data_IF_152055022125
#
_entry.id   IF_152055022125
#
_cell.length_a   1.000
_cell.length_b   1.000
_cell.length_c   1.000
_cell.angle_alpha   90.00
_cell.angle_beta   90.00
_cell.angle_gamma   90.00
#
_symmetry.space_group_name_H-M   'P 1'
#
loop_
_entity.id
_entity.type
_entity.pdbx_description
1 polymer ?
#
# COMPACT_ATOMS: atom_id res chain seq x y z
N UNK A 1 -18.37 17.24 3.17
CA UNK A 1 -17.32 17.64 2.74
C UNK A 1 -15.79 17.46 3.90
N UNK A 2 -14.70 16.65 2.95
CA UNK A 2 -13.51 16.14 3.33
C UNK A 2 -12.96 17.04 3.76
N UNK A 3 -11.78 17.75 4.50
CA UNK A 3 -11.13 19.00 4.48
C UNK A 3 -9.92 17.94 4.33
N UNK A 4 -8.93 18.65 3.89
CA UNK A 4 -7.16 18.77 4.13
C UNK A 4 -6.85 19.58 4.45
N UNK A 5 -6.26 19.67 5.38
CA UNK A 5 -5.64 20.38 5.98
C UNK A 5 -3.93 21.52 5.27
N UNK A 6 -4.28 22.81 4.34
CA UNK A 6 -3.10 23.38 4.03
C UNK A 6 -2.08 23.50 5.04
N UNK A 7 -1.06 23.58 4.54
CA UNK A 7 0.43 23.71 4.92
C UNK A 7 0.44 24.74 5.72
N UNK A 8 -0.07 25.73 5.26
CA UNK A 8 -0.19 26.82 6.44
C UNK A 8 -0.72 26.79 7.96
N UNK A 9 -2.22 26.10 7.88
CA UNK A 9 -2.69 25.26 8.72
C UNK A 9 -1.59 24.76 10.05
N UNK A 10 -1.28 23.53 9.28
CA UNK A 10 -0.36 22.43 9.55
C UNK A 10 0.73 23.74 10.33
N UNK A 11 1.30 24.27 9.88
CA UNK A 11 2.60 25.62 10.65
C UNK A 11 1.63 26.30 11.81
N UNK A 12 0.49 26.78 11.81
CA UNK A 12 0.31 26.86 12.51
C UNK A 12 -0.31 26.43 13.98
N UNK A 13 -1.11 25.10 13.55
CA UNK A 13 -1.37 24.10 14.74
C UNK A 13 0.23 23.82 15.25
N UNK A 14 1.09 24.00 14.87
CA UNK A 14 2.71 23.38 15.03
C UNK A 14 3.30 24.73 16.02
N UNK A 15 2.81 26.17 15.68
CA UNK A 15 3.18 27.00 16.32
C UNK A 15 2.25 27.21 17.87
N UNK A 16 1.22 27.14 17.88
CA UNK A 16 -0.12 26.95 18.67
C UNK A 16 0.64 25.77 19.88
N UNK A 17 1.03 24.59 19.55
CA UNK A 17 1.44 23.24 19.98
C UNK A 17 2.57 24.10 21.06
N UNK A 18 3.51 24.41 20.16
CA UNK A 18 4.90 25.08 20.72
C UNK A 18 4.48 25.99 21.80
N UNK A 19 3.91 26.65 21.66
CA UNK A 19 3.67 28.19 22.39
C UNK A 19 2.76 27.48 23.71
N UNK A 20 1.85 26.39 23.90
CA UNK A 20 1.44 26.08 24.94
C UNK A 20 1.64 24.82 25.47
N UNK A 21 2.74 23.99 25.00
CA UNK A 21 3.38 23.27 25.55
C UNK A 21 2.39 21.47 25.41
N UNK A 22 1.80 21.62 23.99
CA UNK A 22 0.81 20.73 23.32
C UNK A 22 1.14 19.42 23.01
N UNK A 23 1.40 18.26 23.67
CA UNK A 23 1.45 17.15 22.42
C UNK A 23 0.62 16.49 21.32
N UNK A 24 1.06 17.16 19.95
CA UNK A 24 0.28 16.80 19.03
C UNK A 24 -0.23 15.45 18.56
N UNK A 25 -1.39 14.86 18.42
CA UNK A 25 -1.69 13.70 17.77
C UNK A 25 -2.03 13.70 16.38
N UNK A 26 -1.52 13.65 15.19
CA UNK A 26 -1.72 13.69 13.79
C UNK A 26 -2.44 12.17 13.36
N UNK A 27 -3.70 12.06 13.00
CA UNK A 27 -3.90 10.75 12.70
C UNK A 27 -4.33 11.47 11.17
N UNK A 28 -3.03 10.48 10.49
CA UNK A 28 -2.88 10.72 9.16
C UNK A 28 -3.37 9.64 8.09
N UNK A 29 -4.38 8.99 9.01
CA UNK A 29 -4.84 6.96 7.92
C UNK A 29 -5.56 7.80 6.64
N UNK A 30 -5.64 8.50 6.63
CA UNK A 30 -6.66 8.99 5.02
C UNK A 30 -5.25 9.73 4.57
N UNK A 31 -3.94 9.88 4.36
CA UNK A 31 -3.34 11.07 3.89
C UNK A 31 -3.45 10.24 2.31
N UNK A 32 -3.55 9.17 1.77
CA UNK A 32 -3.32 8.69 0.03
C UNK A 32 -4.89 9.03 -0.40
N UNK A 33 -6.10 9.83 0.25
CA UNK A 33 -7.50 10.18 0.17
C UNK A 33 -7.44 11.55 -0.03
N UNK A 34 -6.76 11.94 -0.93
CA UNK A 34 -6.92 13.39 -1.07
C UNK A 34 -7.34 13.55 -2.93
N UNK A 35 -8.47 14.04 -3.12
CA UNK A 35 -8.78 14.33 -4.12
C UNK A 35 -9.14 15.31 -5.34
N UNK A 36 -9.21 16.27 -4.43
CA UNK A 36 -9.17 17.75 -4.75
C UNK A 36 -7.76 17.77 -5.35
N UNK A 37 -8.17 18.65 -6.76
CA UNK A 37 -6.62 18.93 -7.41
C UNK A 37 -5.77 20.09 -6.91
N UNK A 38 -6.32 20.58 -6.30
CA UNK A 38 -5.82 21.88 -5.40
C UNK A 38 -5.20 21.48 -4.08
N UNK A 39 -5.58 20.35 -3.25
CA UNK A 39 -5.35 19.96 -2.37
C UNK A 39 -3.89 19.17 -1.89
N UNK A 40 -3.24 19.27 -1.34
CA UNK A 40 -1.98 18.38 -0.91
C UNK A 40 -1.81 18.02 0.25
N UNK A 41 -1.41 16.36 0.65
CA UNK A 41 -1.48 16.25 1.83
C UNK A 41 0.08 16.79 2.06
N UNK A 42 0.11 17.01 3.17
CA UNK A 42 1.56 17.65 4.35
C UNK A 42 1.34 16.76 5.47
N UNK A 43 2.10 15.81 5.43
CA UNK A 43 2.92 15.42 7.16
C UNK A 43 2.88 16.03 8.38
N UNK A 44 2.59 16.50 9.38
CA UNK A 44 2.65 17.25 10.62
C UNK A 44 4.04 16.98 10.55
N UNK A 45 5.09 15.57 10.39
CA UNK A 45 6.17 15.30 11.04
C UNK A 45 7.26 16.17 10.29
N UNK A 46 7.00 16.21 8.58
CA UNK A 46 7.90 17.06 7.55
C UNK A 46 7.19 18.02 7.97
N UNK A 47 6.29 18.98 8.24
CA UNK A 47 6.17 20.74 8.29
C UNK A 47 6.94 21.05 9.36
N UNK A 48 6.80 20.38 10.23
CA UNK A 48 7.35 20.50 11.73
C UNK A 48 8.94 19.99 11.27
N UNK A 49 9.62 19.59 10.80
CA UNK A 49 10.89 18.81 10.51
C UNK A 49 11.58 20.28 10.03
N UNK A 50 10.32 20.77 8.19
CA UNK A 50 11.29 22.05 7.48
C UNK A 50 10.94 23.39 8.75
N UNK A 51 9.87 23.41 9.60
CA UNK A 51 9.92 24.79 10.10
C UNK A 51 11.59 24.58 10.93
N UNK A 52 12.15 23.54 11.50
CA UNK A 52 13.44 23.65 12.27
C UNK A 52 13.00 24.81 13.61
N UNK A 53 14.15 24.55 14.10
CA UNK A 53 13.64 24.85 15.96
C UNK A 53 13.30 26.34 15.55
N UNK A 54 12.31 26.78 17.00
CA UNK A 54 12.28 25.75 17.92
C UNK A 54 10.75 24.56 17.89
N UNK A 55 10.21 24.90 16.44
CA UNK A 55 8.96 24.25 16.32
C UNK A 55 9.49 22.66 16.28
N UNK A 56 10.47 22.59 15.53
CA UNK A 56 11.03 20.38 15.33
C UNK A 56 11.36 19.99 17.01
N UNK A 57 10.81 20.37 17.66
CA UNK A 57 11.63 19.76 19.28
C UNK A 57 9.68 19.56 19.75
N UNK A 58 8.63 20.30 19.30
CA UNK A 58 7.41 19.52 19.49
C UNK A 58 7.14 18.28 19.70
N UNK A 59 6.62 17.73 20.69
CA UNK A 59 6.06 16.42 20.80
C UNK A 59 5.29 15.98 19.70
N UNK A 60 5.32 14.89 19.10
CA UNK A 60 4.13 14.98 17.83
C UNK A 60 4.05 12.83 17.87
N UNK A 61 3.06 12.33 17.48
CA UNK A 61 2.42 11.36 17.18
C UNK A 61 2.21 11.01 16.12
N UNK A 62 2.32 10.65 14.87
CA UNK A 62 1.57 10.37 13.69
C UNK A 62 1.32 9.01 13.28
N UNK A 63 -0.30 8.80 13.08
CA UNK A 63 -0.72 7.09 13.02
C UNK A 63 -0.75 7.45 11.04
N UNK A 64 -0.82 5.80 10.95
CA UNK A 64 -0.90 5.59 9.56
C UNK A 64 -1.62 4.18 9.69
N UNK A 65 -2.77 3.61 8.95
CA UNK A 65 -3.45 2.17 9.06
C UNK A 65 -3.39 1.75 7.63
N UNK A 66 -3.36 0.48 7.73
CA UNK A 66 -3.43 -0.13 6.28
C UNK A 66 -4.85 -0.30 5.86
N UNK A 67 -5.66 -0.01 7.29
CA UNK A 67 -7.47 0.08 6.62
C UNK A 67 -7.53 0.93 5.84
N UNK A 68 -7.30 2.27 5.35
CA UNK A 68 -8.24 3.35 4.49
C UNK A 68 -6.97 3.49 3.74
N UNK A 69 -6.91 4.55 2.52
CA UNK A 69 -6.58 4.57 1.45
C UNK A 69 -6.70 3.83 0.00
N UNK A 70 -5.66 3.80 -0.92
CA UNK A 70 -5.50 2.26 -1.41
C UNK A 70 -5.79 0.92 -1.15
N UNK A 71 -4.92 1.09 0.13
CA UNK A 71 -5.11 -0.49 0.52
C UNK A 71 -6.50 -0.93 1.05
N UNK A 72 -6.39 0.02 1.68
CA UNK A 72 -8.34 -0.49 2.47
C UNK A 72 -8.63 -1.75 3.08
N UNK A 73 -7.15 -2.57 3.60
CA UNK A 73 -7.49 -4.03 4.05
C UNK A 73 -7.47 -3.76 5.57
N UNK A 74 -9.16 -2.96 5.92
CA UNK A 74 -9.58 -2.96 7.50
C UNK A 74 -9.84 -4.86 8.17
N UNK A 75 -9.51 -5.19 7.50
CA UNK A 75 -9.54 -6.71 7.93
C UNK A 75 -8.36 -7.37 9.09
N UNK A 76 -7.41 -6.58 8.38
CA UNK A 76 -5.84 -7.23 8.76
C UNK A 76 -5.39 -6.71 9.98
N UNK A 77 -6.24 -5.40 10.17
CA UNK A 77 -5.65 -4.69 11.71
C UNK A 77 -4.23 -4.02 11.53
N UNK A 78 -3.77 -4.04 10.65
CA UNK A 78 -2.39 -3.28 10.42
C UNK A 78 -1.99 -1.44 10.91
N UNK A 79 -1.49 -1.14 11.54
CA UNK A 79 -1.09 0.13 11.58
C UNK A 79 0.00 0.29 12.39
N UNK A 80 0.81 1.46 12.23
CA UNK A 80 1.78 2.14 12.86
C UNK A 80 1.80 3.36 13.82
N UNK A 81 2.67 3.54 14.28
CA UNK A 81 2.85 4.93 14.80
C UNK A 81 4.15 5.63 14.97
N UNK A 82 4.68 6.94 14.70
CA UNK A 82 5.79 7.79 14.59
C UNK A 82 5.76 7.99 15.72
N UNK A 83 6.67 8.13 16.80
CA UNK A 83 6.87 8.83 18.19
C UNK A 83 7.85 10.09 18.12
N UNK A 84 7.88 11.24 17.63
CA UNK A 84 8.80 12.14 17.53
C UNK A 84 9.20 13.03 18.92
N UNK A 85 10.06 13.60 19.42
CA UNK A 85 10.46 14.15 20.72
C UNK A 85 9.71 14.41 21.94
N UNK A 86 8.71 12.86 21.97
CA UNK A 86 7.98 12.43 23.34
C UNK A 86 9.12 12.24 24.44
N UNK A 87 8.77 12.68 25.78
CA UNK A 87 9.23 12.72 26.75
C UNK A 87 9.44 11.52 27.25
N UNK A 88 10.78 10.87 28.33
CA UNK A 88 11.07 9.76 28.27
C UNK A 88 10.54 8.99 29.12
N UNK A 89 9.48 9.66 30.16
CA UNK A 89 8.43 9.32 31.29
C UNK A 89 7.84 8.66 30.45
N UNK A 90 6.82 9.34 29.72
CA UNK A 90 5.73 9.37 28.61
C UNK A 90 5.91 8.13 27.74
N UNK A 91 7.61 8.09 27.13
CA UNK A 91 7.89 6.87 26.21
C UNK A 91 7.57 5.92 27.05
N UNK A 92 8.15 5.54 28.13
CA UNK A 92 8.35 4.39 29.29
C UNK A 92 6.96 3.98 29.50
N UNK A 93 5.79 4.67 30.23
CA UNK A 93 4.74 4.22 30.35
C UNK A 93 4.12 3.71 28.83
N UNK A 94 3.90 4.19 27.47
CA UNK A 94 3.74 3.35 26.90
C UNK A 94 4.28 2.33 26.34
N UNK A 95 5.33 2.43 26.89
CA UNK A 95 5.91 0.68 26.45
C UNK A 95 5.78 -0.21 27.30
N UNK A 96 5.45 0.12 28.82
CA UNK A 96 4.36 -0.59 29.99
C UNK A 96 3.51 -1.18 29.27
N UNK A 97 3.27 0.01 28.70
CA UNK A 97 1.37 -0.25 28.39
C UNK A 97 1.32 -1.20 26.80
N UNK A 98 2.24 -1.07 26.20
CA UNK A 98 2.19 -1.69 25.17
C UNK A 98 2.70 -3.49 25.30
N UNK A 99 3.49 -3.50 26.59
CA UNK A 99 3.88 -5.06 26.15
C UNK A 99 3.45 -5.99 27.70
N UNK A 100 1.99 -4.96 28.06
CA UNK A 100 1.03 -6.10 28.65
C UNK A 100 -0.15 -6.34 27.63
N UNK A 101 -0.09 -5.59 26.11
CA UNK A 101 -1.09 -6.44 25.37
C UNK A 101 -0.05 -7.30 24.10
N UNK A 102 1.00 -7.91 24.83
CA UNK A 102 1.86 -8.62 23.98
C UNK A 102 2.08 -8.14 22.55
N UNK A 103 1.77 -8.67 20.98
CA UNK A 103 2.26 -8.39 19.96
C UNK A 103 0.95 -7.88 19.23
N UNK A 104 0.94 -6.89 18.10
CA UNK A 104 -0.39 -6.89 17.44
C UNK A 104 -0.03 -8.40 16.15
N UNK A 105 -1.07 -8.60 15.72
CA UNK A 105 -1.04 -9.71 14.53
C UNK A 105 0.27 -9.68 13.82
N UNK A 106 0.74 -10.97 13.57
CA UNK A 106 1.54 -11.25 12.13
C UNK A 106 1.00 -10.76 10.88
N UNK A 107 -0.16 -11.17 10.99
CA UNK A 107 -0.22 -10.86 9.71
C UNK A 107 -0.53 -9.17 9.74
N UNK A 108 -1.18 -8.73 10.61
CA UNK A 108 -0.88 -7.05 10.53
C UNK A 108 0.17 -6.50 9.99
N UNK A 109 1.24 -6.98 11.02
CA UNK A 109 2.56 -6.07 10.87
C UNK A 109 3.09 -6.79 9.46
N UNK A 110 2.81 -8.05 8.54
CA UNK A 110 3.30 -8.16 7.57
C UNK A 110 2.87 -7.52 6.33
N UNK A 111 1.30 -6.82 6.77
CA UNK A 111 0.59 -5.93 5.88
C UNK A 111 1.03 -4.86 5.70
N UNK A 112 1.60 -4.18 6.98
CA UNK A 112 2.19 -2.97 7.06
C UNK A 112 3.37 -2.97 6.46
N UNK A 113 4.04 -4.01 6.36
CA UNK A 113 5.60 -4.33 5.31
C UNK A 113 5.40 -4.05 4.42
N UNK A 114 4.13 -4.83 4.04
CA UNK A 114 3.80 -5.13 2.50
C UNK A 114 3.02 -3.80 1.94
N UNK A 115 2.71 -2.67 2.58
CA UNK A 115 2.09 -1.65 2.11
C UNK A 115 3.68 -1.18 1.44
N UNK A 116 4.71 -1.77 1.74
CA UNK A 116 5.54 -0.88 0.99
C UNK A 116 6.02 -1.87 0.04
N UNK A 117 5.16 -2.70 -0.53
CA UNK A 117 5.72 -4.23 -1.56
C UNK A 117 5.04 -3.21 -3.11
N UNK A 118 5.79 -2.91 -3.79
CA UNK A 118 5.74 -2.56 -5.10
C UNK A 118 4.71 -3.47 -6.25
N UNK A 119 4.22 -4.53 -5.64
CA UNK A 119 3.07 -5.86 -6.40
C UNK A 119 1.52 -6.17 -6.05
N UNK A 120 1.06 -6.42 -7.17
CA UNK A 120 -0.16 -6.37 -7.02
C UNK A 120 -0.31 -8.31 -7.72
N UNK A 121 -1.03 -8.61 -7.26
CA UNK A 121 -1.05 -10.25 -7.36
C UNK A 121 -2.44 -10.24 -7.84
N UNK A 122 -2.83 -10.11 -9.00
CA UNK A 122 -4.09 -10.69 -9.71
C UNK A 122 -4.70 -11.95 -10.10
N UNK A 123 -5.72 -12.40 -9.74
CA UNK A 123 -6.49 -13.50 -9.76
C UNK A 123 -6.75 -13.39 -11.56
N UNK A 124 -6.95 -14.87 -12.03
CA UNK A 124 -7.02 -14.68 -13.36
C UNK A 124 -7.94 -15.89 -13.47
N UNK A 125 -9.12 -16.11 -13.96
CA UNK A 125 -10.00 -17.12 -14.69
C UNK A 125 -9.49 -17.51 -16.05
N UNK A 126 -9.22 -18.57 -16.29
CA UNK A 126 -8.78 -19.25 -17.23
C UNK A 126 -9.96 -20.14 -18.31
N UNK A 127 -10.18 -20.35 -19.19
CA UNK A 127 -11.06 -21.29 -19.70
C UNK A 127 -10.56 -22.88 -19.39
N UNK A 128 -11.90 -23.90 -19.59
CA UNK A 128 -11.18 -24.94 -19.77
C UNK A 128 -10.31 -25.65 -20.94
N UNK A 129 -10.29 -24.87 -22.05
CA UNK A 129 -9.22 -25.35 -23.34
C UNK A 129 -7.87 -24.65 -22.70
N UNK A 130 -7.83 -23.66 -22.00
CA UNK A 130 -6.70 -23.21 -21.66
C UNK A 130 -6.21 -23.68 -20.71
N UNK A 131 -6.81 -24.54 -19.77
CA UNK A 131 -5.96 -25.38 -19.10
C UNK A 131 -5.34 -26.78 -19.07
N UNK A 132 -6.23 -27.35 -20.54
CA UNK A 132 -5.98 -28.42 -20.97
C UNK A 132 -5.00 -28.10 -22.07
N UNK A 133 -4.70 -26.85 -22.77
CA UNK A 133 -3.23 -26.68 -23.85
C UNK A 133 -2.26 -26.39 -22.61
N UNK A 134 -2.59 -26.03 -21.34
CA UNK A 134 -1.33 -25.90 -20.40
C UNK A 134 -1.02 -27.11 -20.17
N UNK A 135 -1.74 -27.65 -19.80
CA UNK A 135 -1.41 -29.45 -19.44
C UNK A 135 -0.85 -30.31 -20.60
N UNK A 136 -1.39 -30.32 -21.37
CA UNK A 136 -0.70 -30.44 -22.96
C UNK A 136 0.88 -30.03 -23.35
N UNK A 137 1.13 -28.70 -22.78
CA UNK A 137 2.71 -28.54 -22.56
C UNK A 137 3.18 -28.60 -21.88
N UNK A 138 2.88 -29.41 -21.10
CA UNK A 138 3.35 -29.90 -19.76
C UNK A 138 3.97 -28.41 -18.57
N UNK A 139 2.96 -27.66 -18.56
CA UNK A 139 3.11 -26.37 -17.80
C UNK A 139 2.01 -25.82 -17.36
N UNK A 140 1.66 -25.63 -15.78
CA UNK A 140 0.91 -25.15 -15.20
C UNK A 140 -0.15 -24.03 -15.86
N UNK A 141 -1.27 -23.87 -15.29
CA UNK A 141 -2.26 -23.19 -16.11
C UNK A 141 -1.52 -21.49 -16.00
N UNK A 142 -1.16 -20.91 -14.93
CA UNK A 142 -0.74 -19.34 -14.89
C UNK A 142 0.54 -19.11 -15.08
N UNK A 143 1.65 -20.06 -15.20
CA UNK A 143 2.82 -20.27 -15.83
C UNK A 143 2.75 -20.21 -17.49
N UNK A 144 1.89 -21.10 -18.32
CA UNK A 144 1.19 -21.21 -19.51
C UNK A 144 1.12 -19.50 -19.96
N UNK A 145 -0.47 -19.44 -19.11
CA UNK A 145 -0.70 -17.71 -19.08
C UNK A 145 1.07 -16.59 -19.32
N UNK A 146 1.49 -16.98 -18.39
CA UNK A 146 2.75 -15.69 -18.96
C UNK A 146 3.52 -15.85 -19.10
N UNK A 147 3.85 -16.90 -19.90
CA UNK A 147 4.72 -17.26 -21.28
C UNK A 147 4.23 -16.65 -22.35
N UNK A 148 3.00 -16.95 -22.16
CA UNK A 148 1.87 -16.14 -23.74
C UNK A 148 2.12 -14.47 -23.86
N UNK A 149 1.92 -14.28 -22.35
CA UNK A 149 1.73 -12.56 -22.18
C UNK A 149 2.92 -12.27 -22.52
N UNK A 150 4.13 -12.78 -22.12
CA UNK A 150 5.79 -12.51 -22.81
C UNK A 150 5.85 -12.90 -24.05
N UNK A 151 5.37 -13.40 -24.70
CA UNK A 151 5.49 -14.17 -26.03
C UNK A 151 5.35 -13.18 -26.85
N UNK A 152 3.85 -12.41 -26.32
CA UNK A 152 2.86 -11.69 -27.37
C UNK A 152 3.49 -9.95 -27.16
N UNK A 153 3.38 -9.85 -26.07
CA UNK A 153 3.31 -8.64 -25.68
C UNK A 153 5.06 -8.03 -24.72
N UNK A 154 5.61 -8.80 -24.54
CA UNK A 154 7.06 -8.46 -24.08
C UNK A 154 7.00 -8.16 -22.31
N UNK A 155 5.49 -8.26 -21.56
CA UNK A 155 5.25 -7.87 -20.12
C UNK A 155 6.01 -9.05 -19.57
N UNK A 156 6.70 -9.26 -18.95
CA UNK A 156 7.29 -10.13 -17.93
C UNK A 156 6.60 -10.32 -16.54
N UNK A 157 5.43 -11.15 -16.15
CA UNK A 157 5.31 -11.68 -15.08
C UNK A 157 4.82 -12.58 -14.43
N UNK A 158 5.33 -13.15 -12.85
CA UNK A 158 5.70 -13.86 -12.57
C UNK A 158 4.56 -14.83 -11.91
N UNK A 159 4.27 -16.00 -12.50
CA UNK A 159 3.33 -17.03 -11.99
C UNK A 159 3.08 -17.54 -10.73
N UNK A 160 1.81 -17.54 -10.60
CA UNK A 160 0.68 -17.56 -9.10
C UNK A 160 1.88 -18.61 -8.17
N UNK A 161 1.82 -19.69 -8.87
CA UNK A 161 2.14 -20.99 -8.53
C UNK A 161 3.89 -21.52 -7.78
N UNK A 162 4.31 -20.30 -8.15
CA UNK A 162 5.97 -20.06 -7.71
C UNK A 162 5.84 -19.42 -5.99
N UNK A 163 4.20 -18.63 -5.89
CA UNK A 163 4.10 -18.50 -4.46
C UNK A 163 2.98 -19.33 -3.63
N UNK A 164 2.65 -20.10 -4.12
CA UNK A 164 1.43 -21.16 -3.53
C UNK A 164 0.16 -20.35 -3.61
N UNK A 165 -0.64 -21.10 -3.83
CA UNK A 165 -1.95 -20.76 -4.01
C UNK A 165 -3.32 -21.63 -4.19
N UNK A 166 -4.50 -21.06 -3.96
CA UNK A 166 -4.99 -21.99 -3.72
C UNK A 166 -5.61 -23.04 -4.96
N UNK A 167 -5.92 -24.40 -4.81
CA UNK A 167 -5.92 -24.94 -6.14
C UNK A 167 -7.25 -25.05 -6.50
N UNK A 168 -7.16 -25.07 -7.92
CA UNK A 168 -8.54 -24.50 -8.68
C UNK A 168 -8.28 -23.07 -9.15
N UNK A 169 -7.18 -22.52 -8.59
CA UNK A 169 -7.19 -20.69 -8.91
C UNK A 169 -6.11 -20.41 -9.16
N UNK A 170 -5.76 -19.48 -10.00
CA UNK A 170 -4.37 -19.29 -11.08
C UNK A 170 -4.73 -17.61 -10.64
N UNK A 171 -2.49 -17.63 -10.80
CA UNK A 171 -2.33 -15.36 -10.09
C UNK A 171 -1.33 -15.39 -11.04
N UNK A 172 -0.81 -13.85 -10.85
CA UNK A 172 0.41 -13.53 -11.35
C UNK A 172 0.55 -12.27 -10.12
N UNK A 173 1.93 -12.36 -10.06
CA UNK A 173 2.49 -10.91 -9.46
C UNK A 173 2.80 -10.18 -10.95
N UNK A 174 2.72 -9.31 -10.54
CA UNK A 174 3.42 -7.77 -11.94
C UNK A 174 3.48 -6.33 -10.90
N UNK A 175 3.91 -5.87 -11.19
CA UNK A 175 5.05 -4.35 -10.38
C UNK A 175 3.97 -3.67 -10.97
N UNK A 176 4.02 -2.48 -9.64
CA UNK A 176 3.03 -1.68 -9.68
C UNK A 176 4.02 0.07 -10.04
N UNK A 177 5.40 -0.35 -10.32
CA UNK A 177 6.22 0.52 -10.04
C UNK A 177 6.58 1.79 -11.65
N UNK A 178 5.97 1.19 -12.25
CA UNK A 178 6.17 1.83 -13.81
C UNK A 178 5.01 3.66 -13.69
N UNK A 179 5.47 4.51 -14.54
CA UNK A 179 5.20 5.92 -14.19
C UNK A 179 3.52 5.90 -14.67
N UNK A 180 2.35 6.47 -13.85
CA UNK A 180 0.94 6.32 -14.41
C UNK A 180 0.57 6.03 -16.09
N UNK A 181 1.02 6.69 -16.41
CA UNK A 181 0.80 6.75 -18.26
C UNK A 181 1.58 5.57 -18.97
N UNK A 182 2.64 5.31 -18.31
CA UNK A 182 3.39 3.38 -18.31
C UNK A 182 2.70 2.79 -18.43
N UNK A 183 2.24 2.76 -16.73
CA UNK A 183 1.39 1.58 -16.04
C UNK A 183 0.25 1.51 -17.24
N UNK A 184 -0.44 2.62 -17.40
CA UNK A 184 -1.73 2.46 -17.93
C UNK A 184 -1.40 2.01 -20.23
N UNK A 185 -0.31 2.62 -20.62
CA UNK A 185 -0.23 1.63 -21.54
C UNK A 185 -0.25 0.16 -21.53
N UNK A 186 0.57 0.00 -20.52
CA UNK A 186 0.98 -1.83 -20.23
C UNK A 186 -0.45 -2.36 -19.93
N UNK A 187 -1.15 -2.13 -19.00
CA UNK A 187 -2.90 -2.69 -18.78
C UNK A 187 -3.29 -2.04 -20.15
N UNK A 188 -3.54 -1.51 -20.93
CA UNK A 188 -4.27 -1.20 -22.41
C UNK A 188 -3.72 -2.68 -23.22
N UNK A 189 -2.34 -2.85 -23.02
CA UNK A 189 -1.74 -4.00 -24.17
C UNK A 189 -2.37 -5.39 -23.32
N UNK A 190 -1.86 -5.48 -22.05
CA UNK A 190 -2.52 -6.76 -21.13
C UNK A 190 -3.78 -6.59 -21.31
N UNK A 191 -4.70 -5.92 -21.61
CA UNK A 191 -6.05 -6.03 -21.76
C UNK A 191 -6.64 -6.75 -22.87
N UNK A 192 -5.92 -6.18 -24.41
CA UNK A 192 -5.63 -6.50 -25.41
C UNK A 192 -5.33 -8.19 -25.59
N UNK A 193 -4.02 -8.53 -25.18
CA UNK A 193 -3.80 -9.59 -24.73
C UNK A 193 -4.87 -10.53 -24.37
N UNK A 194 -5.51 -9.94 -22.97
CA UNK A 194 -5.99 -11.22 -22.18
C UNK A 194 -7.61 -11.69 -22.85
N UNK A 195 -8.17 -10.50 -23.34
CA UNK A 195 -9.19 -10.76 -24.28
C UNK A 195 -9.26 -11.22 -25.58
N UNK A 196 -8.00 -11.34 -26.71
CA UNK A 196 -7.40 -12.15 -27.39
C UNK A 196 -7.20 -13.56 -26.75
N UNK A 197 -6.45 -13.96 -25.86
CA UNK A 197 -6.31 -14.91 -25.45
C UNK A 197 -7.73 -15.65 -24.71
N UNK A 198 -8.33 -15.14 -24.46
CA UNK A 198 -9.55 -16.07 -23.57
C UNK A 198 -10.40 -15.91 -24.65
N UNK A 199 -10.75 -15.28 -25.87
CA UNK A 199 -11.25 -15.35 -26.70
C UNK A 199 -10.80 -17.07 -27.86
N UNK A 200 -9.39 -17.02 -27.79
CA UNK A 200 -8.76 -18.26 -28.49
C UNK A 200 -9.07 -19.54 -27.76
N UNK A 201 -9.08 -19.35 -26.47
CA UNK A 201 -9.11 -20.77 -25.61
C UNK A 201 -10.75 -21.13 -24.94
N UNK A 202 -11.74 -19.88 -25.53
CA UNK A 202 -12.99 -20.36 -25.44
C UNK A 202 -13.90 -21.22 -25.93
#
# INVERSE_FOLDING_TARGET
MCQVLTRSNIEDIIKFAQKHALFVFADEVYQDNVYDKDSKFYSFKKVMSEMGAPYNKVELVSFMSISKGYVGECGLRGAWMELCNLDPEVQAHLYKAISAMLCSTTLGQTAVDCVGAMYAFPRIQLPPKAIEAAAAANKLPDVFYAFKLLEETGICVVPGSGFGQRPGTYHFRTTILPQPQQLQDMLDVFRSFHAKFTKEYS
#
